data_IF_713862779477
#
_entry.id   IF_713862779477
#
_cell.length_a   1.000
_cell.length_b   1.000
_cell.length_c   1.000
_cell.angle_alpha   90.00
_cell.angle_beta   90.00
_cell.angle_gamma   90.00
#
_symmetry.space_group_name_H-M   'P 1'
#
loop_
_entity.id
_entity.type
_entity.pdbx_description
1 polymer ?
#
# COMPACT_ATOMS: atom_id res chain seq x y z
N UNK A 1 -0.82 -10.91 -11.47
CA UNK A 1 -2.03 -10.04 -12.27
C UNK A 1 -2.02 -9.01 -11.02
N UNK A 2 -2.17 -9.00 -9.52
CA UNK A 2 -1.84 -7.88 -8.92
C UNK A 2 -0.62 -7.16 -8.82
N UNK A 3 0.81 -7.93 -9.56
CA UNK A 3 1.62 -7.04 -9.44
C UNK A 3 1.75 -6.11 -10.97
N UNK A 4 0.64 -6.30 -11.73
CA UNK A 4 0.40 -5.25 -12.61
C UNK A 4 -0.42 -3.79 -12.06
N UNK A 5 -1.62 -3.99 -11.53
CA UNK A 5 -2.33 -3.55 -10.76
C UNK A 5 -1.59 -2.58 -10.15
N UNK A 6 -0.38 -2.88 -9.52
CA UNK A 6 0.57 -2.29 -8.24
C UNK A 6 1.52 -1.24 -9.37
N UNK A 7 1.93 -1.90 -10.60
CA UNK A 7 2.76 -1.36 -11.64
C UNK A 7 2.18 -0.21 -12.56
N UNK A 8 0.84 -0.22 -12.83
CA UNK A 8 0.29 0.62 -13.20
C UNK A 8 0.41 1.94 -12.23
N UNK A 9 -0.26 1.85 -11.31
CA UNK A 9 -0.62 2.80 -10.14
C UNK A 9 0.34 3.23 -9.51
N UNK A 10 2.17 2.58 -9.78
CA UNK A 10 3.16 2.54 -9.29
C UNK A 10 3.84 4.04 -8.83
N UNK A 11 3.76 5.32 -9.61
CA UNK A 11 4.05 6.17 -9.73
C UNK A 11 2.73 6.81 -8.92
N UNK A 12 2.01 6.81 -8.54
CA UNK A 12 0.50 7.44 -7.85
C UNK A 12 0.85 7.04 -6.49
N UNK A 13 0.74 6.12 -6.07
CA UNK A 13 1.02 4.97 -5.23
C UNK A 13 2.50 5.64 -4.67
N UNK A 14 3.56 5.97 -5.34
CA UNK A 14 4.61 6.52 -4.70
C UNK A 14 4.70 7.87 -4.08
N UNK A 15 3.72 8.68 -5.05
CA UNK A 15 3.70 10.09 -4.65
C UNK A 15 2.51 10.25 -3.39
N UNK A 16 1.68 9.91 -3.46
CA UNK A 16 0.21 10.38 -2.92
C UNK A 16 0.27 9.69 -1.34
N UNK A 17 1.04 8.25 -1.23
CA UNK A 17 1.18 7.26 0.04
C UNK A 17 2.19 8.06 1.43
N UNK A 18 1.77 7.82 2.65
CA UNK A 18 2.64 8.65 3.47
C UNK A 18 3.17 7.11 3.90
N UNK A 19 4.13 6.38 3.54
CA UNK A 19 4.51 4.98 3.42
C UNK A 19 4.70 4.31 5.18
N UNK A 20 5.07 5.49 6.25
CA UNK A 20 5.61 5.12 7.61
C UNK A 20 4.09 5.23 8.30
N UNK A 21 3.38 6.16 7.96
CA UNK A 21 2.13 6.32 8.58
C UNK A 21 1.23 4.98 8.52
N UNK A 22 1.40 4.83 6.88
CA UNK A 22 0.31 3.08 6.50
C UNK A 22 1.19 2.08 7.04
N UNK A 23 2.65 1.59 6.80
CA UNK A 23 2.95 0.69 7.49
C UNK A 23 3.07 0.52 9.36
N UNK A 24 2.72 1.81 9.54
CA UNK A 24 1.72 1.29 11.29
C UNK A 24 0.51 0.84 11.01
N UNK A 25 -0.33 1.83 10.07
CA UNK A 25 -2.07 1.02 10.19
C UNK A 25 -1.72 -0.58 9.92
N UNK A 26 -0.98 -0.82 8.23
CA UNK A 26 -1.16 -1.92 8.34
C UNK A 26 -0.20 -3.15 9.18
N UNK A 27 0.68 -2.49 9.75
CA UNK A 27 1.19 -3.41 10.90
C UNK A 27 0.30 -3.87 12.01
N UNK A 28 -0.61 -2.77 12.59
CA UNK A 28 -1.90 -3.20 13.72
C UNK A 28 -2.83 -3.98 12.86
N UNK A 29 -3.08 -4.13 11.98
CA UNK A 29 -3.98 -5.10 11.08
C UNK A 29 -3.55 -6.32 10.28
N UNK A 30 -2.14 -6.55 11.25
CA UNK A 30 -1.28 -7.81 10.89
C UNK A 30 -0.97 -8.24 9.45
N UNK A 31 -1.28 -7.33 8.51
CA UNK A 31 -0.84 -7.33 7.37
C UNK A 31 0.55 -7.44 6.81
N UNK A 32 1.41 -6.56 7.75
CA UNK A 32 2.80 -6.66 8.11
C UNK A 32 2.80 -7.09 9.67
N UNK A 33 4.48 -8.07 9.20
CA UNK A 33 4.62 -8.89 9.84
C UNK A 33 6.08 -7.58 10.73
N UNK A 34 6.13 -7.76 12.10
CA UNK A 34 7.04 -7.15 12.45
C UNK A 34 8.34 -6.70 11.77
N UNK A 35 9.55 -7.23 11.26
CA UNK A 35 10.28 -7.32 10.27
C UNK A 35 10.32 -6.10 9.44
N UNK A 36 8.83 -6.76 8.16
CA UNK A 36 8.10 -5.79 7.19
C UNK A 36 8.29 -4.04 7.74
N UNK A 37 7.65 -4.43 9.15
CA UNK A 37 6.77 -3.08 9.51
C UNK A 37 8.73 -2.15 9.82
N UNK A 38 9.53 -2.42 10.77
CA UNK A 38 10.60 -2.18 11.41
C UNK A 38 11.41 -1.74 9.94
N UNK A 39 11.44 -2.51 9.03
CA UNK A 39 12.38 -1.95 7.43
C UNK A 39 11.80 -1.00 7.10
N UNK A 40 10.28 -0.45 6.59
CA UNK A 40 9.75 0.42 6.10
C UNK A 40 9.84 1.67 6.92
N UNK A 41 9.81 1.63 8.34
CA UNK A 41 9.99 2.68 9.16
C UNK A 41 11.47 3.05 9.06
N UNK A 42 12.32 2.38 9.04
CA UNK A 42 14.00 3.05 8.94
C UNK A 42 14.54 3.36 7.83
N UNK A 43 13.31 3.57 6.68
CA UNK A 43 13.54 4.01 5.90
C UNK A 43 13.63 5.54 5.77
N UNK A 44 14.73 5.87 5.17
CA UNK A 44 14.60 7.62 5.60
C UNK A 44 13.98 8.55 4.38
N UNK A 45 14.21 7.82 2.77
CA UNK A 45 13.61 8.54 1.59
C UNK A 45 12.27 7.94 2.18
N UNK A 46 11.26 8.93 1.85
CA UNK A 46 10.28 8.79 1.84
C UNK A 46 9.79 7.62 0.52
N UNK A 47 10.36 8.12 -0.81
CA UNK A 47 10.03 7.71 -1.92
C UNK A 47 11.02 5.92 -2.03
N UNK A 48 12.09 5.62 -1.56
CA UNK A 48 12.43 4.31 -1.38
C UNK A 48 11.43 3.69 -0.24
N UNK A 49 10.64 4.11 0.90
CA UNK A 49 9.78 3.46 1.73
C UNK A 49 8.94 3.15 1.21
N UNK A 50 8.30 4.15 0.21
CA UNK A 50 7.04 4.01 -0.50
C UNK A 50 7.49 2.74 -1.88
N UNK A 51 8.61 2.65 -2.36
CA UNK A 51 9.05 1.97 -3.24
C UNK A 51 9.18 0.08 -2.16
N UNK A 52 9.55 0.17 -1.33
CA UNK A 52 9.42 -1.09 -0.19
C UNK A 52 8.31 -1.27 0.11
N UNK A 53 7.32 -0.17 1.09
CA UNK A 53 6.22 -0.85 0.76
C UNK A 53 5.40 -1.83 0.06
N UNK A 54 5.45 -1.11 -1.55
CA UNK A 54 4.56 -1.51 -2.76
C UNK A 54 5.37 -2.30 -2.93
N UNK A 55 6.66 -2.99 -2.68
CA UNK A 55 6.70 -4.79 -3.09
C UNK A 55 6.64 -5.41 -2.10
N UNK A 56 6.74 -4.87 -0.90
CA UNK A 56 6.12 -5.67 0.28
C UNK A 56 4.47 -6.23 0.07
N UNK A 57 3.78 -5.53 -0.38
CA UNK A 57 2.48 -5.78 -1.20
C UNK A 57 2.18 -6.36 -2.12
N UNK A 58 3.20 -6.22 -3.09
CA UNK A 58 3.35 -7.33 -4.01
C UNK A 58 3.46 -8.60 -3.64
N UNK A 59 4.58 -9.01 -3.11
CA UNK A 59 4.69 -10.17 -2.57
C UNK A 59 3.94 -11.08 -1.57
N UNK A 60 2.68 -10.16 -1.10
CA UNK A 60 1.42 -11.01 -0.44
C UNK A 60 0.54 -10.83 -1.62
N UNK A 61 0.08 -10.54 -2.30
CA UNK A 61 -0.66 -10.90 -3.86
C UNK A 61 -1.82 -10.21 -3.26
N UNK A 62 -2.94 -11.28 -3.70
CA UNK A 62 -4.49 -10.35 -3.77
C UNK A 62 -4.40 -9.88 -2.24
N UNK A 63 -4.91 -10.40 -1.63
CA UNK A 63 -4.94 -10.43 0.05
C UNK A 63 -4.10 -9.28 0.51
N UNK A 64 -2.86 -9.22 0.56
CA UNK A 64 -1.77 -7.89 0.67
C UNK A 64 -2.83 -6.43 0.03
N UNK A 65 -3.35 -6.82 -1.29
CA UNK A 65 -3.76 -5.21 -1.59
C UNK A 65 -5.16 -4.88 -1.12
N UNK A 66 -5.99 -5.98 -0.74
CA UNK A 66 -7.07 -5.90 0.01
C UNK A 66 -7.04 -5.33 0.97
N UNK A 67 -5.93 -5.63 1.82
CA UNK A 67 -5.82 -5.19 3.10
C UNK A 67 -5.61 -3.37 3.01
N UNK A 68 -4.39 -3.20 2.04
CA UNK A 68 -3.70 -1.61 1.02
C UNK A 68 -4.91 -1.28 1.59
N UNK A 69 -5.95 -1.40 0.48
CA UNK A 69 -7.06 -0.66 -0.18
C UNK A 69 -7.53 -0.15 1.34
N UNK A 70 -8.01 -1.19 2.14
CA UNK A 70 -8.75 -0.88 3.85
C UNK A 70 -7.82 0.00 4.38
N UNK A 71 -6.55 -0.37 4.28
CA UNK A 71 -5.63 0.67 5.12
C UNK A 71 -5.70 2.32 4.89
N UNK A 72 -6.28 2.54 3.48
CA UNK A 72 -5.94 3.55 2.35
C UNK A 72 -7.10 4.11 2.79
N UNK A 73 -8.23 3.35 2.89
CA UNK A 73 -9.72 3.79 2.63
C UNK A 73 -9.59 4.82 4.90
N UNK A 74 -9.12 3.90 5.58
CA UNK A 74 -9.26 4.27 6.97
C UNK A 74 -8.13 5.63 7.49
N UNK A 75 -7.33 5.78 6.23
CA UNK A 75 -6.40 6.50 6.57
C UNK A 75 -7.16 7.93 6.23
N UNK A 76 -8.12 8.36 6.64
CA UNK A 76 -9.03 9.26 5.62
C UNK A 76 -8.74 10.94 6.09
N UNK A 77 -7.20 10.47 5.98
CA UNK A 77 -6.50 11.87 6.49
C UNK A 77 -6.63 12.97 5.43
N UNK A 78 -6.63 12.25 3.96
CA UNK A 78 -6.43 13.12 3.08
C UNK A 78 -7.32 11.80 1.62
N UNK A 79 -7.76 13.44 0.80
CA UNK A 79 -8.60 12.90 -0.19
C UNK A 79 -7.97 12.01 -1.26
N UNK A 80 -6.51 12.59 -1.50
CA UNK A 80 -5.84 11.50 -2.78
C UNK A 80 -5.30 10.17 -1.86
N UNK A 81 -5.78 9.64 -0.89
CA UNK A 81 -5.86 8.19 -0.45
C UNK A 81 -7.14 7.59 -1.09
N UNK A 82 -8.17 8.24 -0.60
CA UNK A 82 -9.54 7.69 -1.14
C UNK A 82 -9.81 7.39 -2.65
N UNK A 83 -9.19 8.18 -3.26
CA UNK A 83 -9.59 7.90 -4.41
C UNK A 83 -8.46 7.03 -5.48
N UNK A 84 -7.47 6.96 -4.83
CA UNK A 84 -6.27 5.90 -4.77
C UNK A 84 -7.00 4.75 -4.44
N UNK A 85 -7.44 4.25 -3.59
CA UNK A 85 -8.02 3.29 -3.18
C UNK A 85 -9.14 2.91 -3.48
N UNK A 86 -9.99 3.80 -4.28
CA UNK A 86 -11.28 3.36 -4.97
C UNK A 86 -10.87 2.87 -6.60
N UNK A 87 -9.81 3.73 -6.90
CA UNK A 87 -9.40 3.06 -8.33
C UNK A 87 -8.61 2.06 -8.38
N UNK A 88 -8.04 1.55 -6.90
CA UNK A 88 -7.31 0.26 -7.31
C UNK A 88 -8.51 -0.93 -6.59
N UNK A 89 -9.67 -0.26 -6.30
CA UNK A 89 -10.66 -0.91 -6.30
C UNK A 89 -11.54 -1.48 -6.95
N UNK A 90 -11.57 -0.52 -8.12
CA UNK A 90 -12.38 -0.92 -9.43
C UNK A 90 -11.49 -1.86 -10.35
N UNK A 91 -10.04 -1.82 -10.06
CA UNK A 91 -9.26 -2.86 -11.06
C UNK A 91 -9.56 -4.21 -10.24
N UNK A 92 -9.60 -4.08 -9.33
CA UNK A 92 -9.67 -5.65 -8.37
C UNK A 92 -10.93 -6.64 -8.70
N UNK A 93 -12.11 -6.30 -9.21
CA UNK A 93 -12.06 -7.70 -9.55
C UNK A 93 -12.45 -8.03 -11.09
N UNK A 94 -11.09 -7.37 -11.95
CA UNK A 94 -10.43 -7.73 -13.09
C UNK A 94 -9.81 -8.68 -12.95
N UNK A 95 -9.41 -9.35 -11.69
CA UNK A 95 -8.44 -10.43 -11.24
C UNK A 95 -9.43 -11.17 -10.59
N UNK A 96 -10.51 -11.63 -10.57
CA UNK A 96 -11.47 -13.17 -10.46
C UNK A 96 -11.91 -13.22 -11.82
#
# INVERSE_FOLDING_TARGET
MTDQIIKSHYYELQRDIQPQTLAVVMFQKGLLNEKEHISISKVKSRDDAADQLIRTLAGKGEAGLIGFIECLNEDNSKKEHYLLAENLKKELPLLL
#
